data_IF_943194568281
#
_entry.id   IF_943194568281
#
_cell.length_a   1.000
_cell.length_b   1.000
_cell.length_c   1.000
_cell.angle_alpha   90.00
_cell.angle_beta   90.00
_cell.angle_gamma   90.00
#
_symmetry.space_group_name_H-M   'P 1'
#
loop_
_entity.id
_entity.type
_entity.pdbx_description
1 polymer ?
#
# COMPACT_ATOMS: atom_id res chain seq x y z
N UNK A 1 20.42 -38.92 54.43
CA UNK A 1 19.97 -36.98 53.93
C UNK A 1 19.94 -37.40 52.47
N UNK A 2 18.85 -37.47 52.21
CA UNK A 2 17.94 -37.57 50.86
C UNK A 2 17.43 -36.26 50.37
N UNK A 3 18.59 -35.95 49.10
CA UNK A 3 17.47 -34.31 48.24
C UNK A 3 18.24 -34.85 47.09
N UNK A 4 17.61 -35.08 45.79
CA UNK A 4 18.35 -34.73 44.70
C UNK A 4 17.79 -35.95 43.48
N UNK A 5 16.63 -35.99 43.25
CA UNK A 5 16.50 -37.66 42.27
C UNK A 5 15.44 -36.69 41.02
N UNK A 6 14.55 -35.05 41.35
CA UNK A 6 13.58 -34.94 39.95
C UNK A 6 13.80 -33.68 40.15
N UNK A 7 14.77 -32.95 40.13
CA UNK A 7 15.12 -31.86 39.28
C UNK A 7 16.28 -31.94 38.09
N UNK A 8 16.72 -33.31 37.51
CA UNK A 8 16.85 -33.06 36.60
C UNK A 8 16.03 -34.01 35.41
N UNK A 9 15.13 -34.44 35.32
CA UNK A 9 14.30 -34.68 34.62
C UNK A 9 13.74 -33.55 34.08
N UNK A 10 13.25 -32.07 34.67
CA UNK A 10 12.79 -31.28 33.65
C UNK A 10 14.02 -30.64 32.74
N UNK A 11 15.38 -30.82 32.82
CA UNK A 11 15.92 -31.17 31.78
C UNK A 11 15.68 -32.02 30.29
N UNK A 12 15.43 -33.09 31.28
CA UNK A 12 15.54 -34.13 29.77
C UNK A 12 14.79 -34.23 28.43
N UNK A 13 13.39 -33.77 29.21
CA UNK A 13 12.42 -33.37 28.25
C UNK A 13 12.19 -31.80 27.99
N UNK A 14 13.27 -30.66 28.44
CA UNK A 14 13.13 -29.50 27.57
C UNK A 14 13.84 -29.96 26.29
N UNK A 15 15.35 -30.81 25.91
CA UNK A 15 16.36 -30.91 25.29
C UNK A 15 16.06 -31.29 23.38
N UNK A 16 14.54 -32.09 23.33
CA UNK A 16 14.24 -32.19 22.12
C UNK A 16 14.04 -31.00 21.28
N UNK A 17 13.34 -30.20 22.03
CA UNK A 17 12.93 -29.02 21.75
C UNK A 17 14.08 -28.16 20.41
N UNK A 18 15.30 -27.81 21.52
CA UNK A 18 16.63 -27.27 21.10
C UNK A 18 17.52 -28.03 19.33
N UNK A 19 17.06 -29.13 19.90
CA UNK A 19 17.93 -29.82 18.36
C UNK A 19 16.61 -29.92 17.49
N UNK A 20 15.22 -29.69 17.06
CA UNK A 20 14.41 -29.78 16.28
C UNK A 20 14.19 -28.42 16.12
N UNK A 21 14.17 -27.17 16.50
CA UNK A 21 14.20 -26.05 16.29
C UNK A 21 15.31 -25.60 15.18
N UNK A 22 16.68 -25.74 15.19
CA UNK A 22 17.24 -25.32 14.62
C UNK A 22 17.08 -25.73 12.91
N UNK A 23 16.73 -27.21 12.65
CA UNK A 23 16.06 -27.94 11.68
C UNK A 23 14.72 -26.97 11.29
N UNK A 24 14.07 -27.15 12.07
CA UNK A 24 12.55 -26.61 11.76
C UNK A 24 13.00 -25.33 11.01
N UNK A 25 13.43 -24.50 11.85
CA UNK A 25 13.79 -22.79 11.11
C UNK A 25 14.48 -22.53 9.75
N UNK A 26 15.90 -23.69 10.05
CA UNK A 26 16.49 -23.90 8.46
C UNK A 26 15.25 -24.07 7.15
N UNK A 27 14.37 -25.15 7.71
CA UNK A 27 13.17 -25.37 6.81
C UNK A 27 12.79 -24.68 6.74
N UNK A 28 12.19 -23.40 7.58
CA UNK A 28 10.93 -22.29 7.51
C UNK A 28 11.89 -21.37 6.74
N UNK A 29 13.28 -21.42 6.46
CA UNK A 29 14.23 -20.15 5.98
C UNK A 29 13.79 -20.38 4.35
N UNK A 30 14.42 -21.89 4.53
CA UNK A 30 14.00 -21.89 3.48
C UNK A 30 12.72 -21.86 2.21
N UNK A 31 11.85 -22.32 3.10
CA UNK A 31 10.39 -22.04 2.65
C UNK A 31 9.82 -20.93 2.09
N UNK A 32 10.56 -19.66 2.78
CA UNK A 32 10.19 -18.49 2.97
C UNK A 32 10.92 -17.95 2.15
N UNK A 33 12.24 -18.45 1.86
CA UNK A 33 12.88 -18.06 0.14
C UNK A 33 12.54 -18.53 -0.52
N UNK A 34 12.04 -19.47 -0.80
CA UNK A 34 10.94 -20.22 -1.70
C UNK A 34 9.66 -19.68 -2.20
N UNK A 35 9.33 -18.97 -1.14
CA UNK A 35 8.42 -18.03 -1.20
C UNK A 35 8.25 -16.72 -1.90
N UNK A 36 9.66 -16.41 -1.69
CA UNK A 36 10.07 -14.87 -1.91
C UNK A 36 10.53 -15.60 -3.06
N UNK A 37 10.88 -16.44 -3.73
CA UNK A 37 11.41 -16.51 -5.06
C UNK A 37 10.38 -16.80 -6.25
N UNK A 38 9.10 -17.67 -5.37
CA UNK A 38 7.98 -17.49 -6.18
C UNK A 38 6.84 -16.56 -6.47
N UNK A 39 7.03 -15.31 -5.23
CA UNK A 39 6.69 -14.08 -5.43
C UNK A 39 7.36 -13.02 -6.28
N UNK A 40 8.47 -13.21 -6.17
CA UNK A 40 9.44 -12.35 -7.10
C UNK A 40 9.30 -13.01 -8.91
N UNK A 41 9.05 -14.45 -9.05
CA UNK A 41 8.61 -15.06 -10.55
C UNK A 41 7.72 -14.91 -10.79
N UNK A 42 6.53 -14.54 -10.10
CA UNK A 42 5.37 -14.21 -10.47
C UNK A 42 5.65 -12.84 -10.58
N UNK A 43 5.43 -12.41 -12.30
CA UNK A 43 5.61 -10.93 -12.86
C UNK A 43 4.57 -10.35 -11.57
N UNK A 44 5.32 -9.97 -10.76
CA UNK A 44 5.37 -8.00 -10.59
C UNK A 44 5.50 -7.64 -11.64
N UNK A 45 4.21 -6.65 -11.54
CA UNK A 45 4.14 -5.66 -12.46
C UNK A 45 5.81 -5.39 -12.54
N UNK A 46 6.45 -5.30 -13.31
CA UNK A 46 7.92 -4.41 -12.92
C UNK A 46 7.51 -3.12 -12.50
N UNK A 47 8.62 -2.41 -11.86
CA UNK A 47 8.66 -1.32 -12.11
C UNK A 47 8.93 -1.13 -13.36
N UNK A 48 8.08 -1.00 -14.00
CA UNK A 48 8.12 -0.03 -15.34
C UNK A 48 8.76 1.38 -14.82
N UNK A 49 9.97 1.71 -15.11
CA UNK A 49 10.18 3.29 -14.84
C UNK A 49 9.04 3.93 -15.03
N UNK A 50 8.35 4.23 -13.92
CA UNK A 50 6.53 4.94 -14.12
C UNK A 50 7.78 6.22 -14.76
N UNK A 51 7.12 6.40 -15.96
CA UNK A 51 7.43 7.46 -16.71
C UNK A 51 6.30 8.32 -15.69
N UNK A 52 6.96 9.17 -15.24
CA UNK A 52 5.75 9.95 -14.68
C UNK A 52 4.90 10.91 -15.70
N UNK A 53 3.67 10.66 -15.49
CA UNK A 53 2.55 11.03 -16.21
C UNK A 53 2.71 12.60 -16.76
N UNK A 54 3.11 12.76 -17.73
CA UNK A 54 3.81 13.92 -18.46
C UNK A 54 2.38 14.62 -18.86
N UNK A 55 1.98 15.78 -18.33
CA UNK A 55 0.59 16.20 -18.84
C UNK A 55 1.55 18.11 -19.27
N UNK A 56 0.63 18.60 -19.74
CA UNK A 56 0.72 20.51 -20.50
C UNK A 56 0.62 20.71 -19.20
N UNK A 57 1.88 21.74 -19.27
CA UNK A 57 2.70 22.50 -17.67
C UNK A 57 1.48 23.19 -17.28
N UNK A 58 1.03 23.54 -16.11
CA UNK A 58 -0.21 24.55 -15.81
C UNK A 58 -0.17 25.00 -14.83
N UNK A 59 1.39 24.87 -13.69
CA UNK A 59 1.33 25.67 -12.52
C UNK A 59 2.86 26.31 -12.70
N UNK A 60 3.22 26.14 -13.45
CA UNK A 60 4.94 26.99 -13.85
C UNK A 60 5.60 26.26 -12.62
N UNK A 61 5.48 25.21 -12.68
CA UNK A 61 6.79 24.13 -11.74
C UNK A 61 6.27 24.21 -10.08
N UNK A 62 5.27 24.61 -9.93
CA UNK A 62 4.79 25.02 -8.36
C UNK A 62 4.93 24.05 -7.64
N UNK A 63 4.22 22.82 -8.16
CA UNK A 63 4.51 21.26 -7.12
C UNK A 63 5.32 20.61 -7.66
N UNK A 64 5.66 20.53 -8.69
CA UNK A 64 6.94 19.50 -9.17
C UNK A 64 8.45 20.41 -9.63
N UNK A 65 8.58 21.24 -9.31
CA UNK A 65 9.66 22.13 -9.63
C UNK A 65 9.88 21.99 -11.67
N UNK A 66 9.37 21.60 -11.73
CA UNK A 66 9.56 21.57 -13.67
C UNK A 66 8.17 22.47 -14.14
N UNK A 67 8.79 23.99 -14.94
CA UNK A 67 7.88 24.85 -15.47
C UNK A 67 7.53 24.13 -17.35
N UNK A 68 8.00 23.28 -17.82
CA UNK A 68 7.98 22.62 -19.61
C UNK A 68 7.08 21.87 -19.38
N UNK A 69 7.08 20.86 -18.03
CA UNK A 69 5.92 19.71 -17.88
C UNK A 69 5.47 19.77 -16.12
N UNK A 70 3.94 19.36 -16.47
CA UNK A 70 3.76 18.32 -15.17
C UNK A 70 3.72 17.47 -15.24
N UNK A 71 4.75 16.93 -13.34
CA UNK A 71 4.37 15.32 -12.92
C UNK A 71 3.62 15.23 -12.17
N UNK A 72 3.43 13.91 -12.12
CA UNK A 72 2.54 13.41 -10.84
C UNK A 72 3.39 13.61 -9.41
N UNK A 73 2.95 14.61 -8.44
CA UNK A 73 3.37 14.92 -7.24
C UNK A 73 2.29 14.14 -6.32
N UNK A 74 3.00 14.00 -5.06
CA UNK A 74 3.00 13.50 -3.78
C UNK A 74 2.99 12.02 -3.47
N UNK A 75 2.36 11.75 -2.48
CA UNK A 75 2.10 9.93 -2.26
C UNK A 75 0.79 9.36 -3.00
N UNK A 76 -0.27 10.72 -3.33
CA UNK A 76 -1.50 9.97 -4.53
C UNK A 76 -1.03 10.40 -5.94
N UNK A 77 0.15 10.66 -5.98
CA UNK A 77 0.54 11.39 -7.71
C UNK A 77 -0.63 11.78 -7.76
N UNK A 78 -1.11 12.73 -7.79
CA UNK A 78 -2.15 13.67 -8.45
C UNK A 78 -1.26 14.52 -9.54
N UNK A 79 -1.44 14.96 -10.33
CA UNK A 79 -1.10 15.47 -11.75
C UNK A 79 -1.57 17.18 -10.96
N UNK A 80 -0.59 18.02 -10.87
CA UNK A 80 -0.64 19.66 -10.67
C UNK A 80 -2.11 20.41 -11.13
N UNK A 81 -2.47 19.89 -12.44
CA UNK A 81 -3.96 19.98 -12.78
C UNK A 81 -5.10 19.73 -12.42
N UNK A 82 -4.95 18.56 -12.16
CA UNK A 82 -6.25 17.31 -10.71
C UNK A 82 -6.17 17.94 -9.47
N UNK A 83 -4.61 18.55 -8.98
CA UNK A 83 -4.34 19.17 -7.46
C UNK A 83 -5.08 20.36 -7.84
N UNK A 84 -4.90 21.40 -8.28
CA UNK A 84 -5.39 22.57 -8.45
C UNK A 84 -6.93 22.76 -8.34
N UNK A 85 -7.89 21.49 -8.61
CA UNK A 85 -9.85 21.39 -8.73
C UNK A 85 -9.85 20.84 -7.29
N UNK A 86 -8.72 20.12 -7.02
CA UNK A 86 -9.17 18.44 -5.43
C UNK A 86 -8.36 18.63 -4.17
N UNK A 87 -7.23 19.73 -4.47
CA UNK A 87 -6.60 20.50 -2.93
C UNK A 87 -7.63 20.74 -1.94
N UNK A 88 -7.10 19.82 -0.78
CA UNK A 88 -7.57 20.26 0.52
C UNK A 88 -6.39 20.24 1.89
N UNK A 89 -7.40 20.95 2.47
CA UNK A 89 -6.34 21.45 3.71
C UNK A 89 -7.10 20.34 5.05
N UNK A 90 -6.63 19.21 5.00
CA UNK A 90 -7.23 18.29 6.06
C UNK A 90 -6.55 18.21 7.38
N UNK A 91 -4.89 18.81 7.29
CA UNK A 91 -4.33 19.02 8.60
C UNK A 91 -4.43 20.47 9.41
N UNK A 92 -5.71 21.29 8.65
CA UNK A 92 -6.06 23.07 8.76
C UNK A 92 -4.79 23.60 8.98
N UNK A 93 -3.66 23.53 8.66
CA UNK A 93 -2.52 24.74 8.56
C UNK A 93 -2.80 25.64 7.74
N UNK A 94 -3.80 26.00 6.90
CA UNK A 94 -4.11 27.02 5.84
C UNK A 94 -3.96 27.03 4.35
N UNK A 95 -3.23 25.67 3.86
CA UNK A 95 -2.73 25.36 2.50
C UNK A 95 -2.71 23.73 2.34
N UNK A 96 -3.40 23.74 1.35
CA UNK A 96 -2.98 22.08 0.74
C UNK A 96 -1.85 21.87 0.08
N UNK A 97 -1.34 21.21 0.79
CA UNK A 97 0.12 20.59 0.21
C UNK A 97 -0.06 19.13 -0.55
N UNK A 98 0.60 19.10 -1.54
CA UNK A 98 0.38 17.40 -1.66
C UNK A 98 1.46 16.88 -1.56
N UNK A 99 2.15 17.07 -0.99
CA UNK A 99 3.38 16.29 -0.04
C UNK A 99 2.88 15.65 1.17
N UNK A 100 1.57 16.30 1.79
CA UNK A 100 0.97 15.92 2.94
C UNK A 100 0.29 14.95 3.24
N UNK A 101 0.49 13.84 3.33
CA UNK A 101 -0.54 12.35 3.40
C UNK A 101 -1.91 12.55 3.63
N UNK A 102 -2.08 13.68 5.26
CA UNK A 102 -3.99 14.03 5.30
C UNK A 102 -3.89 14.65 4.22
N UNK A 103 -3.84 15.76 3.60
CA UNK A 103 -4.09 16.40 2.43
C UNK A 103 -4.63 15.39 1.49
N UNK A 104 -3.33 15.10 0.92
CA UNK A 104 -3.38 14.27 -0.33
C UNK A 104 -4.86 13.47 -0.47
N UNK A 105 -4.78 12.42 0.60
CA UNK A 105 -5.61 11.12 1.02
C UNK A 105 -7.00 12.07 1.46
N UNK A 106 -7.21 13.08 1.96
CA UNK A 106 -8.46 13.81 1.58
C UNK A 106 -9.02 14.25 0.62
N UNK A 107 -7.91 14.67 -0.52
CA UNK A 107 -8.28 15.47 -2.06
C UNK A 107 -8.10 13.63 -2.71
N UNK A 108 -7.87 13.00 -2.34
CA UNK A 108 -8.06 11.65 -3.22
C UNK A 108 -9.01 11.06 -3.18
N UNK A 109 -9.64 10.99 -1.55
CA UNK A 109 -11.24 10.67 -1.59
C UNK A 109 -12.54 11.98 -1.69
N UNK A 110 -12.21 12.68 -2.02
CA UNK A 110 -13.26 13.46 -2.52
C UNK A 110 -12.94 13.80 -4.00
N UNK A 111 -12.19 13.98 -4.34
CA UNK A 111 -11.78 13.46 -6.31
C UNK A 111 -12.68 12.01 -6.80
N UNK A 112 -12.51 10.94 -5.64
CA UNK A 112 -13.48 9.59 -6.21
C UNK A 112 -14.52 9.32 -6.05
N UNK A 113 -15.46 10.53 -4.59
CA UNK A 113 -16.81 10.65 -4.55
C UNK A 113 -17.33 11.61 -5.51
N UNK A 114 -16.02 12.53 -6.78
CA UNK A 114 -17.06 12.56 -7.54
C UNK A 114 -18.16 12.86 -8.55
N UNK A 115 -18.71 13.45 -8.87
CA UNK A 115 -19.97 13.78 -9.72
C UNK A 115 -20.74 13.29 -9.42
N UNK A 116 -21.50 13.30 -8.09
CA UNK A 116 -22.16 12.05 -7.39
C UNK A 116 -22.29 10.65 -7.63
N UNK A 117 -21.35 9.99 -7.43
CA UNK A 117 -21.08 9.18 -7.52
C UNK A 117 -21.40 8.32 -6.00
N UNK A 118 -21.46 7.16 -6.16
CA UNK A 118 -22.18 6.32 -4.78
C UNK A 118 -20.74 5.03 -4.85
N UNK A 119 -19.69 5.23 -4.20
CA UNK A 119 -18.82 4.29 -4.04
C UNK A 119 -18.76 2.86 -3.29
N UNK A 120 -19.98 2.68 -2.62
CA UNK A 120 -20.67 1.42 -2.46
C UNK A 120 -21.51 0.81 -3.60
N UNK A 121 -21.61 1.53 -4.58
CA UNK A 121 -22.24 0.85 -5.53
C UNK A 121 -20.82 0.69 -6.92
N UNK A 122 -20.87 -0.94 -7.41
CA UNK A 122 -19.75 -1.42 -8.39
C UNK A 122 -19.40 -0.46 -9.03
N UNK A 123 -20.68 0.03 -9.75
CA UNK A 123 -19.92 0.56 -11.31
C UNK A 123 -19.48 1.71 -11.15
N UNK A 124 -20.33 2.55 -10.23
CA UNK A 124 -19.50 4.45 -9.50
C UNK A 124 -18.65 3.70 -9.12
N UNK A 125 -17.62 2.85 -8.50
CA UNK A 125 -16.56 2.38 -7.64
C UNK A 125 -15.64 2.79 -9.16
N UNK A 126 -16.01 1.43 -10.00
CA UNK A 126 -14.97 1.68 -11.23
C UNK A 126 -14.95 2.19 -11.93
N UNK A 127 -15.92 3.64 -11.99
CA UNK A 127 -16.01 4.79 -12.90
C UNK A 127 -15.05 5.55 -12.03
N UNK A 128 -14.81 5.33 -10.47
CA UNK A 128 -14.25 6.37 -9.69
C UNK A 128 -13.05 6.17 -10.30
N UNK A 129 -12.49 4.61 -10.05
CA UNK A 129 -10.78 4.22 -10.01
C UNK A 129 -10.25 5.11 -11.98
N UNK A 130 -11.24 4.34 -12.72
CA UNK A 130 -10.59 4.80 -13.89
C UNK A 130 -10.92 6.13 -14.05
N UNK A 131 -10.91 7.01 -13.00
CA UNK A 131 -11.11 8.10 -13.75
C UNK A 131 -9.52 8.63 -13.03
N UNK A 132 -8.85 8.03 -11.93
CA UNK A 132 -7.61 7.85 -11.54
C UNK A 132 -6.59 7.43 -12.38
N UNK A 133 -7.00 6.66 -13.64
CA UNK A 133 -6.22 5.39 -14.12
C UNK A 133 -6.82 4.38 -14.81
N UNK A 134 -7.33 4.86 -16.20
CA UNK A 134 -8.26 3.96 -17.20
C UNK A 134 -7.33 2.60 -17.60
N UNK A 135 -7.51 1.81 -16.58
CA UNK A 135 -6.55 0.57 -16.64
C UNK A 135 -7.52 -0.78 -15.80
N UNK A 136 -7.97 -1.59 -17.16
CA UNK A 136 -8.50 -2.88 -15.91
C UNK A 136 -7.64 -3.49 -14.76
N UNK A 137 -6.32 -3.93 -15.45
CA UNK A 137 -6.31 -4.51 -14.17
C UNK A 137 -5.33 -3.15 -13.10
N UNK A 138 -5.03 -2.01 -13.28
CA UNK A 138 -5.05 -1.41 -12.08
C UNK A 138 -5.89 -1.13 -11.03
N UNK A 139 -7.40 -0.99 -12.19
CA UNK A 139 -8.72 -1.18 -11.37
C UNK A 139 -8.67 -2.70 -10.58
N UNK A 140 -8.31 -3.81 -10.71
CA UNK A 140 -8.17 -4.94 -10.12
C UNK A 140 -7.52 -5.08 -9.24
N UNK A 141 -6.35 -4.76 -8.97
CA UNK A 141 -5.50 -3.87 -8.23
C UNK A 141 -5.94 -3.08 -6.64
N UNK A 142 -6.23 -2.07 -6.94
CA UNK A 142 -6.82 -1.29 -6.27
C UNK A 142 -7.75 -2.05 -5.46
N UNK A 143 -8.93 -2.53 -6.10
CA UNK A 143 -10.67 -3.15 -5.43
C UNK A 143 -9.37 -4.68 -4.92
N UNK A 144 -8.36 -5.57 -5.41
CA UNK A 144 -8.30 -6.53 -4.26
C UNK A 144 -6.87 -5.95 -2.86
N UNK A 145 -6.37 -4.64 -2.96
CA UNK A 145 -6.12 -3.76 -1.57
C UNK A 145 -7.08 -3.69 -1.37
N UNK A 146 -8.04 -2.56 -1.11
CA UNK A 146 -8.98 -1.92 -0.76
C UNK A 146 -9.96 -3.35 0.20
N UNK A 147 -10.36 -4.40 -0.26
CA UNK A 147 -10.90 -5.93 -0.26
C UNK A 147 -10.37 -6.28 1.22
N UNK A 148 -9.14 -6.16 1.03
CA UNK A 148 -7.77 -7.44 2.18
C UNK A 148 -8.05 -6.50 3.06
N UNK A 149 -7.39 -4.88 3.20
CA UNK A 149 -8.01 -3.96 4.19
C UNK A 149 -9.22 -3.70 4.94
N UNK A 150 -10.42 -4.29 4.23
CA UNK A 150 -11.61 -4.53 4.69
C UNK A 150 -11.15 -4.92 5.74
N UNK A 151 -11.28 -6.66 5.26
CA UNK A 151 -11.29 -7.73 6.51
C UNK A 151 -10.14 -7.71 7.29
N UNK A 152 -9.26 -7.39 7.00
CA UNK A 152 -7.78 -6.74 8.06
C UNK A 152 -9.02 -6.14 9.42
N UNK A 153 -9.48 -5.11 8.64
CA UNK A 153 -10.35 -3.77 9.78
C UNK A 153 -11.25 -4.95 10.65
N UNK A 154 -11.79 -5.81 9.91
CA UNK A 154 -13.01 -6.25 10.79
C UNK A 154 -12.44 -7.36 11.71
N UNK A 155 -11.50 -8.18 11.13
CA UNK A 155 -11.00 -9.36 12.19
C UNK A 155 -10.07 -8.55 13.13
N UNK A 156 -9.72 -7.44 13.26
CA UNK A 156 -9.21 -6.65 14.81
C UNK A 156 -10.22 -6.40 15.70
N UNK A 157 -11.51 -6.39 15.30
CA UNK A 157 -13.08 -6.64 16.17
C UNK A 157 -13.46 -7.20 16.32
#
# INVERSE_FOLDING_TARGET
SATGSWQNLGYVLQWPLFGVFPAFMFWRLRKLRAQQRADAATPADQPRTATPLVATPTDGGRFDGDPAVDRAVGPMQFIPSTWRRWASDANLDGWGDPQQIDDAALSAARYLCAGDRDLAVPADWWAAVFSYNNSVPYGQKVFGLADGYARTALSET
#
